data_IF_541305237048
#
_entry.id   IF_541305237048
#
_cell.length_a   1.000
_cell.length_b   1.000
_cell.length_c   1.000
_cell.angle_alpha   90.00
_cell.angle_beta   90.00
_cell.angle_gamma   90.00
#
_symmetry.space_group_name_H-M   'P 1'
#
loop_
_entity.id
_entity.type
_entity.pdbx_description
1 polymer ?
#
# COMPACT_ATOMS: atom_id res chain seq x y z
N UNK A 1 4.64 41.36 3.11
CA UNK A 1 4.86 39.81 2.21
C UNK A 1 4.89 39.15 3.77
N UNK A 2 4.31 38.61 4.36
CA UNK A 2 4.51 38.07 5.99
C UNK A 2 5.76 36.97 6.21
N UNK A 3 6.44 37.25 7.22
CA UNK A 3 7.92 36.74 7.92
C UNK A 3 7.49 34.88 7.80
N UNK A 4 7.97 34.27 7.02
CA UNK A 4 8.13 32.91 7.34
C UNK A 4 8.79 32.86 8.08
N UNK A 5 8.63 32.31 9.43
CA UNK A 5 8.61 31.77 10.74
C UNK A 5 8.29 30.47 10.62
N UNK A 6 9.60 29.34 10.28
CA UNK A 6 9.46 27.97 10.25
C UNK A 6 8.32 27.57 11.65
N UNK A 7 8.21 28.34 12.73
CA UNK A 7 7.28 27.82 14.02
C UNK A 7 5.64 28.04 13.20
N UNK A 8 5.60 29.30 12.17
CA UNK A 8 4.20 29.60 11.70
C UNK A 8 3.53 28.77 10.99
N UNK A 9 4.28 28.15 10.01
CA UNK A 9 4.37 27.14 9.06
C UNK A 9 3.94 25.85 9.87
N UNK A 10 5.12 25.52 10.79
CA UNK A 10 4.19 24.19 10.93
C UNK A 10 3.46 24.25 11.79
N UNK A 11 2.77 25.06 12.50
CA UNK A 11 1.74 25.36 13.69
C UNK A 11 0.40 25.42 12.08
N UNK A 12 0.65 25.99 11.24
CA UNK A 12 -0.29 25.81 10.31
C UNK A 12 -0.69 25.05 9.67
N UNK A 13 0.40 23.78 9.18
CA UNK A 13 0.50 22.74 8.29
C UNK A 13 -0.14 21.54 9.34
N UNK A 14 0.05 21.45 10.60
CA UNK A 14 -0.38 20.39 11.58
C UNK A 14 -1.48 20.83 12.41
N UNK A 15 -1.46 21.83 12.11
CA UNK A 15 -2.73 22.00 13.06
C UNK A 15 -3.99 22.89 12.61
N UNK A 16 -4.28 23.65 11.73
CA UNK A 16 -5.47 24.00 10.83
C UNK A 16 -5.62 22.82 9.84
N UNK A 17 -4.31 22.01 9.85
CA UNK A 17 -5.18 20.42 8.49
C UNK A 17 -5.42 19.44 9.60
N UNK A 18 -5.84 19.59 10.67
CA UNK A 18 -6.12 18.03 11.58
C UNK A 18 -6.60 16.79 10.65
N UNK A 19 -7.74 17.89 10.33
CA UNK A 19 -8.37 16.99 9.69
C UNK A 19 -8.28 16.20 8.09
N UNK A 20 -7.56 16.65 7.48
CA UNK A 20 -6.80 16.39 6.07
C UNK A 20 -5.78 15.55 6.66
N UNK A 21 -5.03 15.82 7.66
CA UNK A 21 -4.23 14.10 8.02
C UNK A 21 -4.95 12.99 8.87
N UNK A 22 -5.38 13.27 9.55
CA UNK A 22 -6.76 12.57 9.65
C UNK A 22 -7.53 11.42 8.62
N UNK A 23 -7.64 12.07 7.60
CA UNK A 23 -8.50 11.34 6.46
C UNK A 23 -7.28 10.53 5.87
N UNK A 24 -6.08 11.52 5.62
CA UNK A 24 -5.13 10.73 4.76
C UNK A 24 -4.30 9.46 6.24
N UNK A 25 -4.32 9.33 7.47
CA UNK A 25 -4.35 8.21 7.72
C UNK A 25 -5.49 6.96 7.85
N UNK A 26 -6.99 7.57 7.95
CA UNK A 26 -8.00 6.44 7.17
C UNK A 26 -7.95 6.06 5.83
N UNK A 27 -7.03 6.97 4.95
CA UNK A 27 -6.85 6.98 3.12
C UNK A 27 -6.30 5.75 3.17
N UNK A 28 -5.08 5.89 3.64
CA UNK A 28 -3.85 4.69 4.13
C UNK A 28 -4.04 3.68 4.48
N UNK A 29 -4.84 3.56 5.24
CA UNK A 29 -5.18 2.00 6.30
C UNK A 29 -6.25 1.58 5.09
N UNK A 30 -7.32 2.38 4.36
CA UNK A 30 -8.18 1.92 3.68
C UNK A 30 -7.37 1.34 2.59
N UNK A 31 -6.13 1.80 1.59
CA UNK A 31 -4.92 1.31 0.53
C UNK A 31 -5.00 0.14 1.15
N UNK A 32 -4.24 -0.13 2.53
CA UNK A 32 -3.83 -1.45 2.79
C UNK A 32 -4.36 -2.36 2.94
N UNK A 33 -6.16 -2.16 3.53
CA UNK A 33 -6.59 -3.32 3.68
C UNK A 33 -7.20 -3.90 2.06
N UNK A 34 -7.09 -3.11 1.51
CA UNK A 34 -7.54 -3.04 -0.66
C UNK A 34 -6.30 -3.91 -0.57
N UNK A 35 -5.03 -3.29 -0.89
CA UNK A 35 -4.08 -4.41 -1.21
C UNK A 35 -3.78 -5.73 -0.91
N UNK A 36 -4.27 -5.88 0.36
CA UNK A 36 -3.75 -7.29 0.93
C UNK A 36 -5.28 -8.07 0.61
N UNK A 37 -6.49 -7.66 0.42
CA UNK A 37 -7.69 -8.04 -0.42
C UNK A 37 -7.48 -8.73 -1.99
N UNK A 38 -6.70 -7.40 -2.66
CA UNK A 38 -6.50 -7.91 -3.61
C UNK A 38 -5.13 -8.47 -4.36
N UNK A 39 -4.56 -8.87 -3.42
CA UNK A 39 -3.32 -9.91 -3.25
C UNK A 39 -3.71 -11.28 -3.02
N UNK A 40 -4.34 -11.26 -1.69
CA UNK A 40 -5.40 -12.86 -1.59
C UNK A 40 -5.92 -12.96 -2.88
N UNK A 41 -6.92 -12.13 -3.32
CA UNK A 41 -7.77 -12.77 -4.70
C UNK A 41 -7.04 -12.87 -5.96
N UNK A 42 -5.43 -11.98 -6.37
CA UNK A 42 -4.99 -12.03 -7.38
C UNK A 42 -3.91 -13.25 -7.09
N UNK A 43 -3.28 -14.07 -5.92
CA UNK A 43 -2.86 -15.01 -5.28
C UNK A 43 -3.32 -16.46 -5.76
N UNK A 44 -4.92 -16.26 -5.63
CA UNK A 44 -5.43 -18.17 -6.65
C UNK A 44 -5.36 -18.09 -7.95
N UNK A 45 -4.96 -16.86 -8.76
CA UNK A 45 -4.31 -16.85 -10.07
C UNK A 45 -2.80 -17.63 -10.22
N UNK A 46 -2.07 -17.67 -9.27
CA UNK A 46 -0.54 -17.78 -8.97
C UNK A 46 -0.56 -19.02 -10.13
N UNK A 47 0.97 -18.59 -11.01
CA UNK A 47 1.14 -20.07 -11.67
C UNK A 47 0.46 -20.78 -12.73
N UNK A 48 -0.86 -19.99 -12.86
CA UNK A 48 -1.74 -20.59 -13.99
C UNK A 48 -1.37 -19.71 -15.26
N UNK A 49 -0.23 -19.06 -15.28
CA UNK A 49 -0.46 -18.20 -16.56
C UNK A 49 0.76 -19.00 -17.44
N UNK A 50 0.36 -19.40 -18.72
CA UNK A 50 0.85 -19.96 -19.70
C UNK A 50 2.69 -19.97 -19.66
N UNK A 51 2.92 -18.81 -19.47
CA UNK A 51 5.03 -18.31 -19.28
C UNK A 51 5.26 -19.15 -18.19
N UNK A 52 4.10 -18.74 -17.34
CA UNK A 52 5.16 -19.32 -15.35
C UNK A 52 4.48 -20.58 -15.27
N UNK A 53 3.74 -21.41 -15.86
CA UNK A 53 3.27 -23.05 -15.37
C UNK A 53 4.57 -23.52 -15.20
N UNK A 54 5.46 -23.99 -15.97
CA UNK A 54 6.87 -24.68 -16.06
C UNK A 54 7.69 -24.11 -14.86
N UNK A 55 7.52 -22.99 -14.94
CA UNK A 55 8.35 -22.73 -13.65
C UNK A 55 8.08 -23.00 -12.38
N UNK A 56 6.60 -22.84 -12.13
CA UNK A 56 5.99 -23.12 -11.23
C UNK A 56 6.18 -24.57 -10.29
N UNK A 57 5.91 -25.28 -11.73
CA UNK A 57 6.10 -27.00 -11.92
C UNK A 57 7.56 -27.20 -10.81
N UNK A 58 8.03 -26.82 -10.95
CA UNK A 58 10.22 -26.67 -10.09
C UNK A 58 10.19 -26.43 -8.95
N UNK A 59 9.02 -25.63 -8.12
CA UNK A 59 9.20 -25.41 -6.94
C UNK A 59 9.01 -26.12 -6.29
N UNK A 60 9.47 -26.31 -5.24
CA UNK A 60 8.83 -26.75 -3.63
C UNK A 60 7.42 -26.98 -3.51
N UNK A 61 6.69 -27.88 -3.29
CA UNK A 61 5.40 -27.93 -3.07
C UNK A 61 4.70 -26.95 -1.66
N UNK A 62 5.49 -26.35 -1.16
CA UNK A 62 5.67 -25.55 -0.20
C UNK A 62 6.08 -23.88 -0.70
N UNK A 63 6.80 -23.70 -1.19
CA UNK A 63 7.42 -22.44 -1.82
C UNK A 63 6.19 -21.64 -2.73
N UNK A 64 5.91 -20.27 -1.81
CA UNK A 64 4.75 -19.45 -2.81
C UNK A 64 5.77 -18.96 -4.06
N UNK A 65 5.55 -19.20 -5.34
CA UNK A 65 5.67 -18.76 -6.44
C UNK A 65 6.13 -17.33 -6.54
N UNK A 66 5.38 -16.28 -5.72
CA UNK A 66 5.49 -15.13 -5.66
C UNK A 66 6.89 -14.48 -4.94
N UNK A 67 7.28 -14.98 -4.14
CA UNK A 67 8.14 -14.83 -3.05
C UNK A 67 9.94 -15.48 -3.36
#
# INVERSE_FOLDING_TARGET
>A
MGTFTIPYYLRSCFWDKRGKWALTVVAAYLCVCYHDREIARYSMMKGQTRLYQDWAKRLPKDADPWK
#
